data_IF_730332814082
#
_entry.id   IF_730332814082
#
_cell.length_a   1.000
_cell.length_b   1.000
_cell.length_c   1.000
_cell.angle_alpha   90.00
_cell.angle_beta   90.00
_cell.angle_gamma   90.00
#
_symmetry.space_group_name_H-M   'P 1'
#
loop_
_entity.id
_entity.type
_entity.pdbx_description
1 polymer ?
#
# COMPACT_ATOMS: atom_id res chain seq x y z
N UNK A 1 -2.17 45.29 5.58
CA UNK A 1 -3.02 44.35 5.96
C UNK A 1 -2.59 43.33 4.77
N UNK A 2 -1.87 43.59 3.57
CA UNK A 2 -1.90 42.33 2.68
C UNK A 2 -0.41 41.67 3.06
N UNK A 3 0.44 42.70 3.63
CA UNK A 3 2.16 42.28 3.77
C UNK A 3 1.68 41.15 5.02
N UNK A 4 1.19 41.53 5.89
CA UNK A 4 0.82 41.16 7.39
C UNK A 4 0.48 39.87 7.04
N UNK A 5 -0.85 39.35 6.62
CA UNK A 5 -1.44 37.93 5.82
C UNK A 5 -0.41 37.22 5.63
N UNK A 6 0.11 37.80 4.47
CA UNK A 6 1.18 37.35 3.48
C UNK A 6 2.34 36.61 4.45
N UNK A 7 3.04 37.44 5.05
CA UNK A 7 4.08 37.17 6.43
C UNK A 7 2.85 35.90 7.39
N UNK A 8 2.11 36.58 7.61
CA UNK A 8 2.07 35.03 8.81
C UNK A 8 1.63 33.50 8.28
N UNK A 9 0.83 33.81 6.97
CA UNK A 9 1.17 32.29 6.19
C UNK A 9 1.58 31.75 5.96
N UNK A 10 2.98 32.46 5.29
CA UNK A 10 4.04 31.98 4.86
C UNK A 10 5.00 31.12 6.53
N UNK A 11 4.66 31.90 7.48
CA UNK A 11 5.66 32.02 8.40
C UNK A 11 4.38 30.21 9.00
N UNK A 12 3.28 30.20 9.15
CA UNK A 12 2.36 29.20 9.29
C UNK A 12 3.11 27.69 8.33
N UNK A 13 2.83 27.96 7.26
CA UNK A 13 3.28 27.20 6.04
C UNK A 13 4.75 26.73 6.31
N UNK A 14 5.66 27.16 7.06
CA UNK A 14 7.10 27.24 7.27
C UNK A 14 7.25 26.62 8.24
N UNK A 15 6.41 26.99 9.29
CA UNK A 15 6.42 26.22 10.91
C UNK A 15 5.91 24.58 10.77
N UNK A 16 4.97 24.72 9.82
CA UNK A 16 3.73 23.34 9.45
C UNK A 16 4.86 22.17 8.82
N UNK A 17 5.42 22.76 7.59
CA UNK A 17 6.37 21.89 6.83
C UNK A 17 7.83 21.32 8.23
N UNK A 18 8.19 22.69 9.13
CA UNK A 18 9.46 21.97 9.67
C UNK A 18 8.58 20.77 10.71
N UNK A 19 7.57 20.96 11.55
CA UNK A 19 6.72 19.75 12.13
C UNK A 19 6.71 18.31 11.29
N UNK A 20 6.11 18.54 10.22
CA UNK A 20 5.81 17.38 9.52
C UNK A 20 7.06 17.12 9.37
N UNK A 21 8.27 17.53 8.50
CA UNK A 21 9.72 17.09 8.16
C UNK A 21 10.50 16.67 9.02
N UNK A 22 10.47 17.22 10.02
CA UNK A 22 11.90 17.32 11.55
C UNK A 22 11.60 15.67 11.98
N UNK A 23 10.73 14.85 11.84
CA UNK A 23 10.40 13.12 12.24
C UNK A 23 11.14 12.51 11.31
N UNK A 24 11.04 13.00 10.35
CA UNK A 24 11.53 12.14 8.96
C UNK A 24 13.03 12.30 8.91
N UNK A 25 13.64 13.56 9.18
CA UNK A 25 15.01 14.17 8.66
C UNK A 25 15.94 13.16 10.20
N UNK A 26 14.80 13.28 11.55
CA UNK A 26 15.34 12.72 12.82
C UNK A 26 15.70 10.80 12.37
N UNK A 27 14.55 10.37 11.72
CA UNK A 27 14.75 8.96 11.50
C UNK A 27 15.61 8.37 10.49
N UNK A 28 15.61 9.63 9.73
CA UNK A 28 16.71 9.24 8.42
C UNK A 28 18.54 9.56 9.09
N UNK A 29 18.69 10.27 9.99
CA UNK A 29 19.55 10.76 11.08
C UNK A 29 20.09 9.72 11.90
N UNK A 30 18.95 9.04 12.50
CA UNK A 30 19.00 7.67 13.04
C UNK A 30 19.39 6.93 12.71
N UNK A 31 19.33 6.60 11.12
CA UNK A 31 19.61 5.70 10.66
C UNK A 31 21.37 5.21 9.99
N UNK A 32 21.80 6.12 10.58
CA UNK A 32 23.68 6.01 10.19
C UNK A 32 24.09 6.21 11.52
N UNK A 33 23.31 5.70 12.73
CA UNK A 33 23.87 5.83 13.82
C UNK A 33 24.72 4.63 14.31
N UNK A 34 25.57 4.32 15.32
CA UNK A 34 25.89 3.35 15.72
C UNK A 34 24.91 3.00 16.99
N UNK A 35 24.98 1.41 17.79
CA UNK A 35 24.38 1.00 17.92
C UNK A 35 24.92 2.10 19.73
N UNK A 36 25.45 1.82 20.25
CA UNK A 36 26.07 2.78 21.37
C UNK A 36 25.38 4.41 21.74
N UNK A 37 25.34 4.94 20.18
CA UNK A 37 25.05 6.04 20.12
C UNK A 37 23.41 6.31 19.98
N UNK A 38 22.42 5.30 19.36
CA UNK A 38 21.03 5.19 19.90
C UNK A 38 20.98 5.28 20.92
N UNK A 39 21.61 4.21 21.82
CA UNK A 39 21.02 4.27 23.40
C UNK A 39 21.77 4.85 24.68
N UNK A 40 22.73 5.32 24.07
CA UNK A 40 23.52 6.14 25.33
C UNK A 40 22.90 7.56 25.44
N UNK A 41 22.71 8.55 24.06
CA UNK A 41 22.33 9.66 24.50
C UNK A 41 21.37 9.75 23.40
N UNK A 42 20.93 11.39 23.65
CA UNK A 42 20.26 11.84 22.63
C UNK A 42 20.58 12.65 22.10
N UNK A 43 21.07 12.33 20.62
CA UNK A 43 21.99 13.04 19.41
C UNK A 43 21.07 13.44 18.20
N UNK A 44 21.43 14.40 17.72
CA UNK A 44 20.66 15.07 16.75
C UNK A 44 21.55 14.97 15.25
N UNK A 45 22.67 16.06 15.26
CA UNK A 45 23.19 16.75 14.36
C UNK A 45 24.38 15.51 13.90
N UNK A 46 24.77 14.72 12.76
CA UNK A 46 25.82 14.19 12.05
C UNK A 46 26.81 15.25 11.96
N UNK A 47 28.09 14.80 12.55
CA UNK A 47 29.61 15.26 12.78
C UNK A 47 29.31 15.97 14.02
N UNK A 48 28.25 16.31 14.19
CA UNK A 48 29.10 17.28 15.61
C UNK A 48 28.38 16.26 16.76
N UNK A 49 27.28 15.55 16.93
CA UNK A 49 26.89 14.93 17.95
C UNK A 49 26.79 13.08 18.27
N UNK A 50 27.48 12.85 16.69
CA UNK A 50 27.76 10.67 16.56
C UNK A 50 28.64 10.91 14.65
N UNK A 51 29.39 10.12 14.74
CA UNK A 51 30.13 9.59 13.44
C UNK A 51 29.14 8.84 12.62
N UNK A 52 28.63 9.63 12.01
CA UNK A 52 28.25 8.71 11.11
C UNK A 52 28.60 7.39 10.17
N UNK A 53 27.57 6.24 10.24
CA UNK A 53 28.10 4.97 10.01
C UNK A 53 27.06 4.15 9.53
N UNK A 54 27.54 3.17 8.37
CA UNK A 54 26.67 2.43 7.84
C UNK A 54 26.39 1.17 8.15
N UNK A 55 27.16 0.71 9.55
CA UNK A 55 27.22 -0.66 10.08
C UNK A 55 25.31 -0.78 10.47
N UNK A 56 24.84 -0.26 10.76
CA UNK A 56 23.12 -0.72 10.97
C UNK A 56 22.53 -1.19 9.30
N UNK A 57 22.81 -0.47 8.50
CA UNK A 57 22.94 -1.03 6.81
C UNK A 57 23.25 -1.89 6.81
N UNK A 58 24.39 -2.14 7.09
CA UNK A 58 25.21 -3.83 6.57
C UNK A 58 24.80 -5.32 7.51
N UNK A 59 24.43 -4.47 8.77
CA UNK A 59 23.95 -5.70 9.85
C UNK A 59 22.24 -6.12 8.99
N UNK A 60 21.44 -4.89 8.35
CA UNK A 60 20.61 -5.72 8.00
C UNK A 60 20.36 -6.76 6.23
N UNK A 61 21.29 -6.59 5.91
CA UNK A 61 21.87 -6.88 4.68
C UNK A 61 22.60 -8.38 4.85
N UNK A 62 22.91 -8.71 5.66
CA UNK A 62 23.84 -9.59 6.07
C UNK A 62 22.76 -10.98 6.48
N UNK A 63 22.98 -12.01 5.91
CA UNK A 63 22.78 -12.99 6.17
C UNK A 63 22.66 -13.47 8.10
N UNK A 64 21.36 -13.86 8.72
CA UNK A 64 21.30 -14.61 10.06
C UNK A 64 22.79 -15.57 10.53
N UNK A 65 23.07 -16.24 9.43
CA UNK A 65 24.47 -16.93 9.94
C UNK A 65 25.74 -16.05 10.03
N UNK A 66 25.76 -14.74 9.85
CA UNK A 66 27.18 -14.03 9.94
C UNK A 66 26.42 -12.97 10.64
N UNK A 67 25.71 -13.43 11.78
CA UNK A 67 25.11 -12.02 12.06
C UNK A 67 24.26 -11.27 11.73
N UNK A 68 23.24 -10.76 11.08
CA UNK A 68 22.94 -9.98 10.06
C UNK A 68 21.45 -10.79 10.35
N UNK A 69 20.19 -9.87 9.63
CA UNK A 69 19.51 -9.81 9.61
C UNK A 69 18.22 -10.49 8.54
N UNK A 70 18.48 -10.47 7.35
CA UNK A 70 18.49 -10.46 6.10
C UNK A 70 17.01 -9.97 5.69
N UNK A 71 17.29 -8.89 5.42
CA UNK A 71 15.91 -8.20 4.82
C UNK A 71 15.97 -7.95 3.46
N UNK A 72 16.71 -8.91 3.04
CA UNK A 72 16.70 -8.78 1.15
C UNK A 72 15.56 -9.37 1.12
N UNK A 73 15.97 -10.92 1.34
CA UNK A 73 14.68 -12.00 0.22
C UNK A 73 13.26 -11.00 0.88
N UNK A 74 13.05 -11.06 2.38
CA UNK A 74 11.50 -10.25 2.64
C UNK A 74 11.64 -9.16 1.66
N UNK A 75 12.39 -8.47 1.48
CA UNK A 75 12.09 -6.72 0.28
C UNK A 75 11.65 -7.10 -0.45
N UNK A 76 12.42 -8.48 -1.17
CA UNK A 76 11.62 -8.78 -2.59
C UNK A 76 10.58 -9.24 -3.09
N UNK A 77 10.33 -10.28 -1.78
CA UNK A 77 8.74 -10.41 -1.76
C UNK A 77 7.83 -9.80 -1.46
N UNK A 78 7.62 -8.88 -0.33
CA UNK A 78 7.18 -7.84 0.10
C UNK A 78 6.90 -6.71 -1.65
N UNK A 79 7.99 -6.38 -2.66
CA UNK A 79 7.75 -6.33 -3.50
C UNK A 79 7.06 -6.57 -4.74
N UNK A 80 7.19 -8.34 -4.80
CA UNK A 80 6.25 -8.97 -5.69
C UNK A 80 4.85 -9.14 -5.57
N UNK A 81 4.90 -9.39 -4.73
CA UNK A 81 3.45 -9.45 -3.62
C UNK A 81 2.43 -8.11 -3.69
N UNK A 82 2.91 -7.35 -3.25
CA UNK A 82 3.03 -5.99 -3.35
C UNK A 82 1.95 -5.02 -5.17
N UNK A 83 3.26 -5.19 -5.98
CA UNK A 83 2.82 -4.92 -6.95
C UNK A 83 1.92 -5.42 -8.06
N UNK A 84 2.17 -7.41 -8.06
CA UNK A 84 1.72 -8.04 -8.75
C UNK A 84 0.36 -8.21 -8.55
N UNK A 85 -0.51 -8.28 -6.92
CA UNK A 85 -1.77 -7.98 -6.45
C UNK A 85 -2.41 -6.46 -7.06
N UNK A 86 -1.36 -5.34 -6.59
CA UNK A 86 -2.02 -4.09 -6.98
C UNK A 86 -1.88 -4.15 -8.63
N UNK A 87 -1.43 -4.27 -9.42
CA UNK A 87 -1.67 -4.03 -11.10
C UNK A 87 -2.65 -4.98 -11.18
N UNK A 88 -3.33 -6.31 -10.90
CA UNK A 88 -4.27 -6.96 -10.99
C UNK A 88 -5.40 -6.73 -10.62
N UNK A 89 -5.43 -6.68 -9.38
CA UNK A 89 -6.42 -5.10 -8.43
C UNK A 89 -7.18 -3.88 -9.32
N UNK A 90 -5.69 -3.42 -10.08
CA UNK A 90 -6.01 -2.04 -10.89
C UNK A 90 -6.98 -2.44 -12.21
N UNK A 91 -6.04 -3.67 -12.84
CA UNK A 91 -6.98 -4.09 -13.95
C UNK A 91 -8.33 -4.29 -13.87
N UNK A 92 -8.81 -5.59 -12.65
CA UNK A 92 -9.50 -5.81 -12.90
C UNK A 92 -10.44 -4.96 -12.33
N UNK A 93 -10.40 -3.95 -11.08
CA UNK A 93 -11.24 -2.86 -10.47
C UNK A 93 -11.47 -1.72 -11.46
N UNK A 94 -10.36 -1.46 -12.69
CA UNK A 94 -10.69 -0.65 -13.42
C UNK A 94 -12.09 -1.12 -14.29
N UNK A 95 -11.91 -2.42 -15.00
CA UNK A 95 -12.63 -3.17 -15.91
C UNK A 95 -14.10 -3.18 -14.83
N UNK A 96 -14.27 -3.26 -13.99
CA UNK A 96 -15.63 -3.43 -13.05
C UNK A 96 -16.23 -2.13 -12.91
N UNK A 97 -15.41 -1.39 -12.46
CA UNK A 97 -15.66 0.31 -12.91
C UNK A 97 -16.28 1.04 -13.42
N UNK A 98 -15.76 0.54 -14.62
CA UNK A 98 -16.26 1.12 -15.81
C UNK A 98 -17.77 0.20 -16.19
N UNK A 99 -17.84 -1.21 -16.25
CA UNK A 99 -18.87 -1.79 -16.02
C UNK A 99 -19.66 -1.26 -15.19
N UNK A 100 -19.98 -0.12 -14.04
CA UNK A 100 -20.65 -0.02 -13.04
C UNK A 100 -21.04 1.34 -13.18
N UNK A 101 -20.02 2.19 -13.96
CA UNK A 101 -19.90 3.29 -14.51
C UNK A 101 -21.07 3.73 -15.68
N UNK A 102 -21.57 2.66 -16.46
CA UNK A 102 -21.98 2.97 -18.05
C UNK A 102 -22.95 2.20 -18.16
N UNK A 103 -22.69 0.81 -17.84
CA UNK A 103 -24.15 -0.38 -18.01
C UNK A 103 -24.96 0.18 -16.40
N UNK A 104 -26.13 -0.20 -16.65
CA UNK A 104 -27.55 -0.28 -15.70
C UNK A 104 -27.77 -1.91 -15.22
N UNK A 105 -26.97 -2.27 -14.25
CA UNK A 105 -27.38 -3.85 -13.76
C UNK A 105 -28.93 -3.37 -12.52
N UNK A 106 -29.50 -4.56 -13.00
CA UNK A 106 -30.69 -4.66 -12.03
C UNK A 106 -30.74 -6.10 -11.93
N UNK A 107 -30.77 -6.62 -10.78
CA UNK A 107 -30.99 -7.76 -10.62
C UNK A 107 -31.88 -7.87 -9.48
N UNK A 108 -32.74 -8.18 -9.32
CA UNK A 108 -34.21 -7.92 -8.56
C UNK A 108 -34.32 -6.33 -7.69
N UNK A 109 -33.67 -6.53 -6.49
CA UNK A 109 -33.76 -5.40 -5.43
C UNK A 109 -32.08 -4.74 -5.62
N UNK A 110 -31.39 -5.51 -6.22
CA UNK A 110 -30.08 -5.21 -6.41
C UNK A 110 -29.58 -4.29 -7.49
N UNK A 111 -29.22 -3.11 -7.10
CA UNK A 111 -28.56 -1.94 -8.56
C UNK A 111 -26.83 -1.74 -8.13
N UNK A 112 -26.84 -0.92 -9.04
CA UNK A 112 -25.27 -0.11 -9.45
C UNK A 112 -24.79 0.30 -8.05
N UNK A 113 -25.71 0.81 -7.09
CA UNK A 113 -25.19 1.58 -5.70
C UNK A 113 -25.06 0.68 -4.89
N UNK A 114 -25.70 -0.55 -4.61
CA UNK A 114 -25.32 -1.73 -3.68
C UNK A 114 -24.45 -2.64 -4.08
N UNK A 115 -23.85 -2.85 -5.50
CA UNK A 115 -23.09 -3.79 -5.58
C UNK A 115 -21.57 -2.63 -5.52
N UNK A 116 -21.76 -1.31 -6.14
CA UNK A 116 -20.59 -0.60 -5.41
C UNK A 116 -20.17 -0.48 -3.95
N UNK A 117 -21.56 -0.09 -3.40
CA UNK A 117 -21.38 -0.73 -1.55
C UNK A 117 -21.28 -1.31 -1.06
N UNK A 118 -21.39 -2.77 -1.69
CA UNK A 118 -20.88 -4.22 -1.32
C UNK A 118 -19.43 -4.13 -1.40
N UNK A 119 -18.71 -3.70 -2.71
CA UNK A 119 -17.36 -3.43 -2.57
C UNK A 119 -16.50 -2.66 -1.59
N UNK A 120 -17.14 -1.40 -1.17
CA UNK A 120 -16.28 -0.62 0.25
C UNK A 120 -16.82 -1.17 1.43
N UNK A 121 -18.10 -1.83 1.35
CA UNK A 121 -18.43 -2.83 2.82
C UNK A 121 -17.28 -3.71 3.46
N UNK A 122 -16.48 -4.58 2.51
CA UNK A 122 -15.12 -5.20 2.76
C UNK A 122 -14.55 -5.21 3.37
N UNK A 123 -14.10 -3.28 3.30
CA UNK A 123 -12.97 -2.76 3.86
C UNK A 123 -13.44 -2.29 5.10
N UNK A 124 -14.61 -2.02 5.16
CA UNK A 124 -15.34 -1.68 6.69
C UNK A 124 -15.33 -3.11 7.67
N UNK A 125 -15.16 -3.94 7.00
CA UNK A 125 -14.50 -5.23 8.10
C UNK A 125 -13.96 -5.62 8.52
N UNK A 126 -13.65 -6.23 10.11
CA UNK A 126 -12.35 -6.26 10.90
C UNK A 126 -11.34 -7.36 10.04
N UNK A 127 -10.37 -6.68 10.20
CA UNK A 127 -9.34 -7.81 9.55
C UNK A 127 -9.49 -9.07 9.95
N UNK A 128 -9.52 -9.67 10.71
CA UNK A 128 -9.70 -10.73 11.76
C UNK A 128 -10.84 -11.77 11.66
N UNK A 129 -12.13 -10.75 10.76
CA UNK A 129 -12.55 -11.69 10.45
C UNK A 129 -13.00 -12.71 9.37
N UNK A 130 -11.92 -12.02 8.24
CA UNK A 130 -11.43 -12.00 7.13
C UNK A 130 -10.17 -13.50 7.28
N UNK A 131 -9.48 -13.10 8.07
CA UNK A 131 -8.21 -13.74 8.07
C UNK A 131 -8.63 -15.41 8.43
N UNK A 132 -9.99 -16.09 9.42
CA UNK A 132 -10.20 -17.42 9.21
C UNK A 132 -10.32 -18.20 8.11
N UNK A 133 -11.58 -17.25 7.20
CA UNK A 133 -11.86 -17.88 5.76
C UNK A 133 -10.43 -18.29 4.64
N UNK A 134 -9.53 -17.45 4.82
CA UNK A 134 -8.81 -17.11 3.90
C UNK A 134 -7.49 -18.09 4.29
N UNK A 135 -7.18 -17.93 5.41
CA UNK A 135 -6.75 -19.58 5.97
C UNK A 135 -6.75 -20.39 5.89
N UNK A 136 -8.19 -20.90 5.86
CA UNK A 136 -8.80 -22.12 5.32
C UNK A 136 -8.83 -22.39 4.07
N UNK A 137 -9.05 -21.41 3.21
CA UNK A 137 -9.22 -20.98 1.74
C UNK A 137 -7.93 -21.54 0.99
N UNK A 138 -6.36 -20.86 1.68
CA UNK A 138 -5.34 -21.24 1.43
C UNK A 138 -4.76 -22.84 1.28
N UNK A 139 -5.18 -22.72 3.15
CA UNK A 139 -4.83 -24.72 3.56
C UNK A 139 -5.57 -25.37 2.85
N UNK A 140 -6.45 -25.21 2.42
CA UNK A 140 -7.68 -26.10 1.46
C UNK A 140 -6.84 -26.75 0.18
N UNK A 141 -6.50 -25.43 -0.85
CA UNK A 141 -5.80 -25.43 -2.00
C UNK A 141 -4.15 -25.51 -2.18
N UNK A 142 -3.64 -26.00 -0.62
CA UNK A 142 -2.77 -25.92 -0.48
C UNK A 142 -1.15 -24.86 -0.91
N UNK A 143 -1.75 -23.75 -1.06
CA UNK A 143 -1.37 -22.15 -1.00
C UNK A 143 -0.73 -21.42 0.12
N UNK A 144 -1.16 -21.99 1.07
CA UNK A 144 -0.48 -21.30 3.04
C UNK A 144 0.90 -21.56 2.82
N UNK A 145 1.48 -20.31 3.36
CA UNK A 145 2.54 -19.95 3.45
C UNK A 145 3.52 -19.47 1.87
N UNK A 146 2.59 -19.22 0.88
CA UNK A 146 3.47 -18.78 -0.35
C UNK A 146 3.05 -17.57 -0.98
N UNK A 147 3.76 -17.34 -1.34
CA UNK A 147 3.85 -15.91 -2.43
C UNK A 147 2.34 -15.68 -3.39
N UNK A 148 2.23 -16.70 -3.35
CA UNK A 148 0.89 -17.03 -5.03
C UNK A 148 -0.40 -16.59 -3.95
N UNK A 149 -0.06 -17.62 -2.61
CA UNK A 149 -1.28 -17.75 -1.31
C UNK A 149 -1.24 -16.19 -1.26
N UNK A 150 -0.47 -15.30 -1.04
CA UNK A 150 -0.30 -14.09 -0.65
C UNK A 150 -1.06 -12.96 -1.56
N UNK A 151 -0.19 -13.08 -2.66
CA UNK A 151 -0.62 -12.43 -4.01
C UNK A 151 -2.92 -12.19 -4.10
N UNK A 152 -3.12 -13.78 -3.87
CA UNK A 152 -4.58 -13.56 -4.21
C UNK A 152 -5.32 -13.16 -3.03
N UNK A 153 -4.65 -13.39 -2.20
CA UNK A 153 -5.71 -13.02 -1.10
C UNK A 153 -5.77 -11.43 -1.05
N UNK A 154 -4.76 -10.63 -1.03
CA UNK A 154 -4.31 -9.20 -1.63
C UNK A 154 -4.87 -8.48 -2.73
N UNK A 155 -5.25 -9.30 -3.83
CA UNK A 155 -6.18 -8.79 -4.89
C UNK A 155 -7.57 -8.48 -4.91
N UNK A 156 -8.07 -9.99 -3.71
CA UNK A 156 -9.20 -9.06 -3.02
C UNK A 156 -9.24 -8.39 -2.32
N UNK A 157 -8.49 -8.32 -1.42
CA UNK A 157 -7.98 -6.86 -0.38
C UNK A 157 -7.92 -5.62 -1.06
N UNK A 158 -7.25 -5.35 -2.19
CA UNK A 158 -7.11 -4.37 -2.64
C UNK A 158 -8.03 -3.98 -4.01
N UNK A 159 -8.54 -4.91 -4.59
CA UNK A 159 -10.02 -4.62 -5.43
C UNK A 159 -11.16 -3.51 -5.37
N UNK A 160 -11.19 -3.68 -3.66
CA UNK A 160 -12.35 -2.88 -3.29
C UNK A 160 -12.12 -1.17 -3.52
N UNK A 161 -11.21 -1.03 -3.27
CA UNK A 161 -10.09 0.08 -3.22
C UNK A 161 -10.41 0.51 -4.60
N UNK A 162 -9.50 0.14 -5.93
CA UNK A 162 -9.64 0.47 -7.31
C UNK A 162 -10.92 0.67 -7.83
N UNK A 163 -11.71 -0.36 -7.60
CA UNK A 163 -13.20 -0.26 -7.80
C UNK A 163 -13.88 0.92 -7.39
N UNK A 164 -13.66 1.30 -6.31
CA UNK A 164 -14.27 2.69 -5.81
C UNK A 164 -14.02 3.76 -5.83
N UNK A 165 -12.55 3.89 -6.09
CA UNK A 165 -11.49 5.32 -7.07
C UNK A 165 -11.87 5.27 -8.40
N UNK A 166 -12.16 3.95 -8.90
CA UNK A 166 -11.90 4.40 -10.45
C UNK A 166 -13.99 4.82 -10.97
N UNK A 167 -14.82 4.33 -10.03
CA UNK A 167 -16.28 4.45 -10.26
C UNK A 167 -16.70 6.10 -10.13
N UNK A 168 -15.90 7.02 -9.34
CA UNK A 168 -15.84 7.64 -9.02
C UNK A 168 -15.28 8.82 -10.14
N UNK A 169 -14.01 8.42 -10.55
CA UNK A 169 -13.42 9.07 -11.62
C UNK A 169 -13.73 8.41 -13.02
N UNK A 170 -14.47 7.35 -13.48
CA UNK A 170 -15.81 7.47 -14.48
C UNK A 170 -16.96 8.15 -14.44
N UNK A 171 -17.70 8.05 -13.38
CA UNK A 171 -18.87 8.87 -13.56
C UNK A 171 -18.16 10.72 -13.63
N UNK A 172 -17.32 10.93 -13.70
CA UNK A 172 -16.90 12.14 -13.81
C UNK A 172 -16.65 12.48 -15.86
N UNK A 173 -16.52 11.60 -16.10
CA UNK A 173 -16.04 11.71 -17.40
C UNK A 173 -17.40 11.60 -18.22
N UNK A 174 -17.79 12.47 -18.87
CA UNK A 174 -19.15 12.67 -19.70
C UNK A 174 -19.21 11.44 -20.26
N UNK A 175 -20.25 10.63 -20.58
CA UNK A 175 -21.37 9.88 -20.96
C UNK A 175 -20.69 9.74 -22.99
N UNK A 176 -21.32 10.97 -23.46
CA UNK A 176 -21.32 11.41 -24.75
C UNK A 176 -19.93 11.52 -25.58
N UNK A 177 -18.93 11.15 -24.32
CA UNK A 177 -17.91 10.54 -25.23
C UNK A 177 -17.73 9.18 -25.52
N UNK A 178 -18.40 7.86 -24.62
CA UNK A 178 -18.10 7.00 -25.35
C UNK A 178 -19.15 6.53 -26.34
N UNK A 179 -20.53 7.88 -26.49
CA UNK A 179 -21.89 7.60 -27.94
C UNK A 179 -20.91 8.26 -28.52
N UNK A 180 -20.24 9.65 -28.79
CA UNK A 180 -19.69 10.04 -29.82
C UNK A 180 -18.31 9.06 -30.24
N UNK A 181 -17.71 8.38 -29.44
CA UNK A 181 -16.77 6.90 -30.18
C UNK A 181 -17.45 5.99 -30.74
N UNK A 182 -19.13 5.66 -30.23
CA UNK A 182 -19.23 4.59 -31.16
C UNK A 182 -20.10 5.13 -32.59
N UNK A 183 -20.43 6.43 -32.75
CA UNK A 183 -21.18 7.04 -34.34
C UNK A 183 -19.77 6.91 -34.87
N UNK A 184 -18.36 7.46 -33.98
CA UNK A 184 -17.03 7.43 -34.99
C UNK A 184 -17.06 5.69 -35.62
N UNK A 185 -17.46 4.71 -34.89
CA UNK A 185 -16.84 2.95 -35.21
C UNK A 185 -16.00 2.66 -34.91
N UNK A 186 -16.00 3.10 -33.72
CA UNK A 186 -15.61 2.32 -32.23
C UNK A 186 -16.75 1.28 -31.88
N UNK A 187 -15.72 0.27 -31.65
CA UNK A 187 -16.71 -0.93 -31.19
C UNK A 187 -16.57 -0.55 -29.51
N UNK A 188 -16.89 -1.10 -28.32
CA UNK A 188 -17.12 -0.71 -26.76
C UNK A 188 -15.87 -1.02 -26.31
N UNK A 189 -14.94 -1.61 -26.49
CA UNK A 189 -14.30 -1.86 -26.24
C UNK A 189 -12.81 -0.57 -26.56
N UNK A 190 -13.15 -0.50 -27.92
CA UNK A 190 -12.20 0.18 -28.21
C UNK A 190 -12.38 1.98 -27.63
N UNK A 191 -13.96 2.30 -27.68
CA UNK A 191 -14.13 3.20 -26.90
C UNK A 191 -13.59 3.56 -25.61
N UNK A 192 -13.68 2.41 -24.70
CA UNK A 192 -12.96 2.19 -23.16
C UNK A 192 -11.54 2.65 -23.35
N UNK A 193 -10.79 1.78 -24.19
CA UNK A 193 -9.44 1.95 -24.24
C UNK A 193 -9.01 2.99 -25.14
N UNK A 194 -9.50 3.83 -26.06
CA UNK A 194 -9.24 4.97 -26.88
C UNK A 194 -9.56 5.83 -26.31
N UNK A 195 -10.81 6.36 -25.62
CA UNK A 195 -11.45 7.41 -25.52
C UNK A 195 -11.24 7.75 -23.50
N UNK A 196 -11.99 6.86 -22.97
CA UNK A 196 -12.86 6.85 -21.98
C UNK A 196 -10.95 6.62 -20.87
N UNK A 197 -10.58 5.85 -21.11
CA UNK A 197 -9.69 5.08 -20.34
C UNK A 197 -8.50 5.88 -20.40
N UNK A 198 -7.84 6.91 -21.05
CA UNK A 198 -6.91 7.90 -21.57
C UNK A 198 -7.61 9.51 -20.25
N UNK A 199 -8.96 9.45 -20.24
CA UNK A 199 -8.98 10.44 -19.78
C UNK A 199 -9.14 10.75 -18.04
N UNK A 200 -9.01 8.84 -17.92
CA UNK A 200 -9.34 8.36 -16.55
C UNK A 200 -7.80 7.96 -15.97
N UNK A 201 -6.52 8.53 -16.82
CA UNK A 201 -5.19 8.10 -16.46
C UNK A 201 -5.13 8.76 -15.08
N UNK A 202 -5.59 9.96 -14.53
CA UNK A 202 -5.16 10.49 -13.16
C UNK A 202 -5.89 9.52 -12.02
N UNK A 203 -6.98 9.45 -12.62
CA UNK A 203 -7.97 8.08 -11.70
C UNK A 203 -6.89 6.96 -11.21
N UNK A 204 -6.52 6.27 -12.60
CA UNK A 204 -5.85 4.83 -12.54
C UNK A 204 -4.72 5.12 -11.67
N UNK A 205 -3.85 6.65 -11.31
CA UNK A 205 -2.48 6.72 -10.54
C UNK A 205 -3.03 6.84 -9.38
N UNK A 206 -4.28 7.38 -9.26
CA UNK A 206 -4.34 7.42 -7.63
C UNK A 206 -4.66 6.14 -6.70
N UNK A 207 -6.04 5.34 -7.81
CA UNK A 207 -6.18 4.03 -7.47
C UNK A 207 -4.87 3.03 -7.23
N UNK A 208 -3.69 3.12 -8.21
CA UNK A 208 -2.46 2.39 -8.08
C UNK A 208 -1.54 2.87 -6.89
N UNK A 209 -1.78 4.31 -6.75
CA UNK A 209 -0.56 4.77 -5.23
C UNK A 209 -2.14 4.24 -4.10
N UNK A 210 -3.28 4.42 -4.54
CA UNK A 210 -3.81 3.31 -2.72
C UNK A 210 -3.39 1.91 -2.89
N UNK A 211 -3.38 1.45 -4.00
CA UNK A 211 -3.14 -0.08 -3.92
C UNK A 211 -1.85 -0.27 -3.07
N UNK A 212 -0.62 -0.05 -4.08
CA UNK A 212 0.60 0.24 -3.74
C UNK A 212 0.95 0.15 -2.10
N UNK A 213 0.04 1.65 -1.34
CA UNK A 213 0.51 1.80 -0.16
C UNK A 213 -0.48 0.85 0.80
N UNK A 214 -1.43 0.39 0.53
CA UNK A 214 -2.06 -0.32 1.29
C UNK A 214 -1.38 -2.05 1.25
N UNK A 215 -1.02 -2.32 0.08
CA UNK A 215 -0.96 -3.44 -0.04
C UNK A 215 0.90 -3.70 0.35
N UNK A 216 1.82 -2.30 0.54
CA UNK A 216 3.11 -2.16 1.18
C UNK A 216 2.90 -2.49 2.24
N UNK A 217 1.86 -1.65 3.14
CA UNK A 217 2.30 -1.92 4.54
C UNK A 217 1.31 -2.96 5.42
N UNK A 218 0.62 -3.76 5.48
CA UNK A 218 -0.11 -4.80 5.79
C UNK A 218 1.12 -5.99 5.88
N UNK A 219 1.00 -6.03 7.10
CA UNK A 219 1.19 -6.95 7.75
C UNK A 219 0.24 -7.86 8.72
N UNK A 220 -0.44 -7.63 9.30
CA UNK A 220 -1.89 -8.68 9.37
C UNK A 220 -2.00 -10.03 9.13
N UNK A 221 -2.44 -9.39 7.24
CA UNK A 221 -2.30 -10.93 6.53
C UNK A 221 -0.94 -11.46 6.63
N UNK A 222 -0.42 -10.84 6.41
CA UNK A 222 1.16 -11.82 5.80
C UNK A 222 1.76 -12.22 7.01
N UNK A 223 1.40 -12.01 8.24
CA UNK A 223 1.45 -12.07 9.46
C UNK A 223 0.68 -13.59 10.09
N UNK A 224 -0.70 -13.59 9.58
CA UNK A 224 -1.43 -14.78 9.96
C UNK A 224 -1.07 -15.78 8.79
N UNK A 225 -0.93 -15.46 7.46
CA UNK A 225 -0.98 -16.38 6.56
C UNK A 225 0.39 -16.73 5.95
N UNK A 226 1.59 -16.79 6.58
CA UNK A 226 2.93 -17.00 6.25
C UNK A 226 3.70 -17.56 7.81
N UNK A 227 4.27 -18.33 7.78
CA UNK A 227 5.10 -18.66 8.62
C UNK A 227 6.48 -19.10 8.43
N UNK A 228 6.86 -19.87 7.64
CA UNK A 228 8.55 -19.96 7.14
C UNK A 228 8.89 -19.68 6.28
N UNK A 229 8.23 -20.52 5.42
CA UNK A 229 8.68 -20.22 3.80
C UNK A 229 9.13 -19.14 2.96
N UNK A 230 8.01 -18.15 3.54
CA UNK A 230 7.44 -16.99 2.93
C UNK A 230 7.70 -16.09 4.29
N UNK A 231 8.61 -14.82 4.10
CA UNK A 231 8.45 -13.89 5.37
C UNK A 231 8.21 -12.28 4.28
N UNK A 232 7.60 -10.92 4.46
CA UNK A 232 7.46 -10.04 4.41
C UNK A 232 8.00 -9.23 5.10
N UNK A 233 8.22 -7.90 4.32
CA UNK A 233 9.30 -7.08 5.08
C UNK A 233 8.35 -6.39 6.78
N UNK A 234 7.42 -5.83 6.29
CA UNK A 234 6.76 -5.27 7.59
C UNK A 234 6.51 -6.67 8.92
N UNK A 235 6.52 -8.18 8.60
CA UNK A 235 6.41 -9.09 9.34
C UNK A 235 8.16 -8.95 9.78
N UNK A 236 9.02 -9.53 8.84
CA UNK A 236 10.56 -9.32 9.62
C UNK A 236 10.62 -8.33 10.38
N UNK A 237 10.27 -7.22 9.88
CA UNK A 237 10.58 -5.60 10.59
C UNK A 237 10.07 -5.82 12.22
N UNK A 238 9.10 -6.27 12.21
CA UNK A 238 8.23 -6.21 13.89
C UNK A 238 8.70 -7.61 14.38
N UNK A 239 9.20 -8.83 13.70
CA UNK A 239 9.80 -10.10 14.30
C UNK A 239 11.08 -9.03 15.33
N UNK A 240 12.00 -8.62 14.13
CA UNK A 240 13.60 -8.77 14.57
C UNK A 240 13.25 -7.34 15.93
N UNK A 241 12.64 -6.07 15.41
CA UNK A 241 12.63 -4.90 17.05
C UNK A 241 11.81 -6.04 18.29
N UNK A 242 11.06 -6.77 18.04
CA UNK A 242 10.74 -7.69 19.07
C UNK A 242 11.57 -8.83 20.08
N UNK A 243 12.38 -9.11 19.00
CA UNK A 243 13.62 -10.42 19.54
C UNK A 243 14.40 -9.23 20.35
N UNK A 244 15.05 -8.32 19.61
CA UNK A 244 15.92 -7.59 20.34
C UNK A 244 15.63 -6.74 21.53
N UNK A 245 14.44 -6.15 21.79
CA UNK A 245 14.17 -5.89 22.84
C UNK A 245 14.09 -6.97 24.11
N UNK A 246 14.02 -8.06 23.74
CA UNK A 246 14.33 -9.14 24.74
C UNK A 246 15.92 -9.41 25.21
N UNK A 247 16.39 -9.21 24.14
CA UNK A 247 17.99 -9.39 24.21
C UNK A 247 19.29 -7.90 25.00
N UNK A 248 17.91 -7.05 25.25
CA UNK A 248 18.43 -5.63 26.25
C UNK A 248 17.83 -5.59 26.85
N UNK A 249 17.10 -6.42 27.66
CA UNK A 249 16.63 -6.60 29.28
C UNK A 249 18.20 -7.54 29.83
N UNK A 250 19.04 -7.13 30.67
CA UNK A 250 20.06 -7.67 31.79
C UNK A 250 18.95 -8.51 33.01
N UNK A 251 19.62 -9.43 33.45
CA UNK A 251 18.35 -10.11 33.85
C UNK A 251 19.02 -9.67 35.40
#
# INVERSE_FOLDING_TARGET
MEKLYKFLKYTFIILWTVFIVAPFLWAISTSFKDFQSVNSKVTYIPWLDFEPTLEGWRVLVKSPARGGVDIVEPYFNSLFVTCTASLISIVLGTLAAYALSRFTFKAGFVRNNDITFFFISQRIMPPIVLSIPFFIFLSTIGLLDSLIGLVVVYIVLLMPIAVWIMVDFFNRVPKELDETALIDGCNPYQAFYKVVLPNSIPGLIVAGMFCIIFGWIDFFFAFILTFTEVQLLPVKAVSYTHLRAHETIPD
#
